data_IF_305037064824
#
_entry.id   IF_305037064824
#
_cell.length_a   1.000
_cell.length_b   1.000
_cell.length_c   1.000
_cell.angle_alpha   90.00
_cell.angle_beta   90.00
_cell.angle_gamma   90.00
#
_symmetry.space_group_name_H-M   'P 1'
#
loop_
_entity.id
_entity.type
_entity.pdbx_description
1 polymer ?
#
# COMPACT_ATOMS: atom_id res chain seq x y z
N UNK A 1 14.22 6.80 -0.89
CA UNK A 1 13.84 7.55 -1.66
C UNK A 1 12.83 8.83 -1.38
N UNK A 2 12.91 9.49 -1.49
CA UNK A 2 11.66 10.53 -0.49
C UNK A 2 11.13 11.59 -1.90
N UNK A 3 9.98 12.01 -1.40
CA UNK A 3 8.90 13.03 -2.22
C UNK A 3 8.18 13.84 -1.76
N UNK A 4 7.78 15.12 -2.33
CA UNK A 4 6.93 15.78 -1.79
C UNK A 4 5.64 16.42 -2.87
N UNK A 5 4.63 16.78 -2.10
CA UNK A 5 3.80 17.41 -3.32
C UNK A 5 3.90 18.12 -3.91
N UNK A 6 3.89 18.29 -5.00
CA UNK A 6 3.76 19.78 -6.51
C UNK A 6 2.53 20.22 -6.19
N UNK A 7 2.79 21.21 -5.96
CA UNK A 7 1.44 22.20 -6.65
C UNK A 7 1.78 22.84 -7.82
N UNK A 8 0.70 23.60 -8.00
CA UNK A 8 0.03 24.11 -9.12
C UNK A 8 1.05 25.38 -9.67
N UNK A 9 2.10 25.85 -8.58
CA UNK A 9 2.67 26.92 -8.48
C UNK A 9 4.47 26.59 -8.67
N UNK A 10 4.38 25.39 -8.91
CA UNK A 10 5.65 24.70 -8.67
C UNK A 10 6.31 24.65 -7.46
N UNK A 11 5.50 25.22 -6.54
CA UNK A 11 6.13 25.28 -4.95
C UNK A 11 5.54 23.41 -4.39
N UNK A 12 7.23 22.74 -3.45
CA UNK A 12 6.88 21.55 -2.80
C UNK A 12 7.00 21.75 -1.64
N UNK A 13 6.01 21.14 -1.36
CA UNK A 13 5.57 20.84 0.27
C UNK A 13 6.24 20.19 1.11
N UNK A 14 6.74 20.33 2.40
CA UNK A 14 7.55 19.16 3.04
C UNK A 14 7.45 17.64 2.35
N UNK A 15 8.71 17.18 2.82
CA UNK A 15 9.17 16.00 2.29
C UNK A 15 8.65 15.01 2.83
N UNK A 16 8.20 13.50 2.78
CA UNK A 16 7.79 12.62 3.00
C UNK A 16 8.48 11.61 2.38
N UNK A 17 8.51 10.25 3.48
CA UNK A 17 9.19 8.47 2.95
C UNK A 17 8.29 7.64 2.61
N UNK A 18 8.36 6.59 2.01
CA UNK A 18 7.35 5.83 2.08
C UNK A 18 7.90 5.19 0.70
N UNK A 19 7.76 3.69 0.34
CA UNK A 19 8.28 3.11 -0.08
C UNK A 19 8.25 3.41 -2.25
N UNK A 20 9.40 4.13 -2.68
CA UNK A 20 9.54 4.50 -3.86
C UNK A 20 10.45 4.15 -4.30
N UNK A 21 10.14 3.73 -5.74
CA UNK A 21 11.19 3.57 -6.76
C UNK A 21 12.70 4.59 -7.23
N UNK A 22 13.56 3.50 -6.89
CA UNK A 22 14.68 4.84 -8.10
C UNK A 22 14.19 5.30 -9.51
N UNK A 23 14.83 5.93 -10.11
CA UNK A 23 14.22 6.31 -11.86
C UNK A 23 14.47 5.12 -12.24
N UNK A 24 15.74 4.17 -12.08
CA UNK A 24 15.92 3.04 -12.81
C UNK A 24 15.00 2.26 -12.60
N UNK A 25 14.25 1.97 -11.51
CA UNK A 25 13.92 0.87 -10.92
C UNK A 25 11.88 1.29 -11.65
N UNK A 26 11.36 0.05 -11.41
CA UNK A 26 9.94 -0.29 -11.88
C UNK A 26 8.87 -0.99 -11.38
N UNK A 27 8.88 -1.11 -9.75
CA UNK A 27 8.52 -2.37 -9.04
C UNK A 27 6.92 -1.57 -8.63
N UNK A 28 5.85 -2.13 -8.97
CA UNK A 28 4.60 -2.48 -8.68
C UNK A 28 4.16 -1.61 -7.37
N UNK A 29 4.66 -2.16 -6.64
CA UNK A 29 4.99 -2.76 -5.02
C UNK A 29 5.37 -1.58 -4.41
N UNK A 30 5.98 -0.56 -5.21
CA UNK A 30 6.77 0.49 -4.72
C UNK A 30 5.94 2.00 -5.25
N UNK A 31 5.93 3.06 -5.02
CA UNK A 31 5.46 4.43 -5.49
C UNK A 31 5.92 4.55 -6.75
N UNK A 32 5.63 5.40 -8.07
CA UNK A 32 6.40 5.96 -8.79
C UNK A 32 6.77 5.33 -9.94
N UNK A 33 5.86 4.28 -10.04
CA UNK A 33 5.41 3.43 -11.61
C UNK A 33 4.72 4.41 -12.12
N UNK A 34 3.62 4.86 -11.89
CA UNK A 34 3.12 6.24 -12.50
C UNK A 34 3.59 7.28 -12.11
N UNK A 35 4.61 7.94 -14.00
CA UNK A 35 4.92 9.24 -13.80
C UNK A 35 4.65 9.98 -14.89
N UNK A 36 4.91 11.55 -14.51
CA UNK A 36 4.87 12.76 -15.67
C UNK A 36 5.53 12.21 -16.77
N UNK A 37 5.33 13.03 -17.60
CA UNK A 37 6.45 12.82 -18.87
C UNK A 37 6.42 14.85 -18.89
N UNK A 38 7.29 15.10 -20.11
CA UNK A 38 7.43 16.52 -20.17
C UNK A 38 6.56 17.48 -20.54
N UNK A 39 5.44 16.78 -21.22
CA UNK A 39 4.82 17.32 -21.71
C UNK A 39 3.14 17.51 -20.43
N UNK A 40 3.44 17.13 -19.31
CA UNK A 40 2.29 16.70 -18.25
C UNK A 40 1.59 15.85 -17.89
N UNK A 41 1.98 14.89 -19.33
CA UNK A 41 1.12 13.30 -19.18
C UNK A 41 1.50 12.76 -18.57
N UNK A 42 0.71 11.75 -18.21
CA UNK A 42 1.13 10.85 -17.26
C UNK A 42 0.68 9.41 -18.02
N UNK A 43 2.02 8.41 -17.46
CA UNK A 43 2.29 7.31 -17.93
C UNK A 43 3.02 5.78 -17.38
N UNK A 44 2.84 4.72 -17.28
CA UNK A 44 3.16 3.59 -16.55
C UNK A 44 4.70 3.28 -17.70
N UNK A 45 5.90 3.34 -16.29
CA UNK A 45 7.05 3.41 -16.66
C UNK A 45 6.90 2.03 -17.18
N UNK A 46 7.79 2.08 -18.56
CA UNK A 46 7.72 0.62 -19.68
C UNK A 46 6.48 -0.09 -19.19
N UNK A 47 5.24 0.62 -19.66
CA UNK A 47 4.06 -0.33 -19.49
C UNK A 47 3.47 -1.09 -20.98
N UNK A 48 4.23 -0.57 -21.41
CA UNK A 48 3.70 -1.81 -22.73
C UNK A 48 4.15 -3.36 -22.61
N UNK A 49 5.58 -3.44 -21.65
CA UNK A 49 6.48 -4.63 -21.69
C UNK A 49 6.12 -4.95 -20.11
N UNK A 50 5.71 -4.50 -19.34
CA UNK A 50 5.19 -4.67 -18.05
C UNK A 50 3.43 -5.33 -18.18
N UNK A 51 2.87 -4.39 -19.01
CA UNK A 51 0.73 -5.17 -18.83
C UNK A 51 0.97 -6.58 -19.76
N UNK A 52 2.12 -6.75 -20.08
CA UNK A 52 2.09 -8.81 -20.81
C UNK A 52 2.66 -9.59 -19.21
N UNK A 53 3.49 -9.10 -18.69
CA UNK A 53 3.89 -9.55 -17.20
C UNK A 53 2.88 -9.43 -16.35
N UNK A 54 2.05 -8.44 -16.23
CA UNK A 54 1.02 -8.44 -15.24
C UNK A 54 -0.50 -8.85 -15.38
N UNK A 55 -0.69 -9.76 -14.98
CA UNK A 55 -2.53 -10.58 -15.01
C UNK A 55 -2.94 -9.84 -14.36
N UNK A 56 -2.62 -9.39 -13.11
CA UNK A 56 -2.68 -8.92 -11.79
C UNK A 56 -2.43 -7.72 -11.43
N UNK A 57 -3.36 -6.40 -11.57
CA UNK A 57 -2.49 -5.25 -10.86
C UNK A 57 -3.62 -5.11 -9.62
N UNK A 58 -2.59 -4.93 -8.58
CA UNK A 58 -3.82 -4.50 -7.41
C UNK A 58 -3.43 -2.91 -7.19
N UNK A 59 -5.00 -2.41 -7.22
CA UNK A 59 -5.11 -0.80 -7.01
C UNK A 59 -5.58 -1.45 -5.67
N UNK A 60 -4.95 -1.02 -4.51
CA UNK A 60 -4.87 -0.73 -3.23
C UNK A 60 -6.05 0.17 -3.12
N UNK A 61 -7.28 -0.22 -2.54
CA UNK A 61 -8.80 0.52 -2.48
C UNK A 61 -8.19 1.69 -1.17
N UNK A 62 -7.37 1.71 -0.50
CA UNK A 62 -7.16 2.86 0.05
C UNK A 62 -5.02 3.24 0.00
N UNK A 63 -5.34 4.36 -0.82
CA UNK A 63 -3.70 4.73 -0.96
C UNK A 63 -3.73 5.66 0.30
N UNK A 64 -2.75 4.95 1.40
CA UNK A 64 -2.80 6.15 2.33
C UNK A 64 -1.49 7.04 2.39
N UNK A 65 -1.01 8.28 2.19
CA UNK A 65 -0.07 8.85 2.40
C UNK A 65 0.69 8.97 3.43
N UNK A 66 1.98 8.56 3.51
CA UNK A 66 2.81 9.01 4.63
C UNK A 66 2.61 10.40 5.23
N UNK A 67 3.15 10.25 6.36
CA UNK A 67 2.86 11.70 7.26
C UNK A 67 4.17 12.49 6.80
N UNK A 68 4.25 14.09 6.68
CA UNK A 68 5.99 14.54 6.72
C UNK A 68 6.99 14.17 7.33
N UNK A 69 8.22 14.01 6.76
CA UNK A 69 9.18 14.10 7.85
C UNK A 69 9.27 14.71 9.17
N UNK A 70 8.78 15.75 9.24
CA UNK A 70 8.71 16.84 10.76
C UNK A 70 7.86 16.40 11.69
N UNK A 71 7.08 15.24 11.29
CA UNK A 71 5.89 14.69 11.71
C UNK A 71 6.27 13.37 12.47
N UNK A 72 7.02 12.65 11.71
CA UNK A 72 7.36 11.34 12.10
C UNK A 72 9.19 11.45 12.62
N UNK A 73 9.63 12.17 12.24
CA UNK A 73 11.00 12.09 13.04
C UNK A 73 11.18 13.30 13.77
N UNK A 74 11.49 13.25 15.05
CA UNK A 74 11.45 14.41 16.38
C UNK A 74 12.83 15.37 15.90
N UNK A 75 13.49 14.64 15.44
CA UNK A 75 15.17 15.51 15.19
C UNK A 75 15.14 16.60 13.72
N UNK A 76 13.87 16.42 12.98
CA UNK A 76 13.64 16.72 11.90
C UNK A 76 12.65 18.16 12.17
N UNK A 77 13.28 19.58 12.29
CA UNK A 77 12.25 20.77 11.95
C UNK A 77 11.81 20.69 10.90
N UNK A 78 12.15 20.95 9.96
CA UNK A 78 11.53 21.06 8.48
C UNK A 78 12.49 20.21 7.68
N UNK A 79 11.64 19.67 6.22
CA UNK A 79 12.89 19.04 5.82
C UNK A 79 12.13 19.51 3.41
N UNK A 80 12.96 20.53 3.22
CA UNK A 80 11.98 21.10 2.33
C UNK A 80 13.11 20.97 1.02
N UNK A 81 12.27 21.24 -0.56
CA UNK A 81 13.29 21.67 -1.29
C UNK A 81 13.80 22.66 -0.87
N UNK A 82 15.10 23.57 -1.60
CA UNK A 82 15.48 24.96 -1.12
C UNK A 82 15.18 25.93 -2.19
N UNK A 83 14.36 25.81 -3.32
CA UNK A 83 14.14 26.45 -4.23
C UNK A 83 13.35 25.38 -5.73
N UNK A 84 13.14 26.29 -6.83
CA UNK A 84 12.06 26.00 -7.53
C UNK A 84 13.14 25.25 -8.73
N UNK A 85 14.55 25.15 -8.54
CA UNK A 85 15.81 24.93 -9.48
C UNK A 85 15.01 23.05 -8.80
N UNK A 86 14.95 22.60 -8.15
CA UNK A 86 15.21 21.44 -7.38
C UNK A 86 16.13 20.75 -7.59
N UNK A 87 17.35 21.03 -7.04
CA UNK A 87 18.85 20.64 -7.13
C UNK A 87 19.15 20.34 -5.30
N UNK A 88 18.46 20.71 -4.80
CA UNK A 88 19.41 20.63 -3.21
C UNK A 88 17.93 20.59 -2.79
N UNK A 89 17.77 19.95 -1.15
CA UNK A 89 17.03 19.65 -0.14
C UNK A 89 17.84 20.09 0.89
N UNK A 90 17.10 21.22 1.96
CA UNK A 90 17.49 21.70 2.79
C UNK A 90 16.61 21.03 3.72
N UNK A 91 17.42 20.17 5.10
CA UNK A 91 16.77 19.34 6.08
C UNK A 91 17.36 20.29 7.48
N UNK A 92 16.63 21.09 8.02
CA UNK A 92 17.01 21.89 9.10
C UNK A 92 16.98 20.54 10.43
N UNK A 93 17.73 20.76 11.41
CA UNK A 93 17.74 19.79 12.63
C UNK A 93 17.42 20.69 13.70
N UNK A 94 16.02 20.13 14.25
CA UNK A 94 15.39 20.05 15.47
C UNK A 94 16.66 20.20 16.86
N UNK A 95 17.26 19.59 16.85
CA UNK A 95 18.44 19.00 17.86
C UNK A 95 19.85 18.81 17.22
N UNK A 96 20.52 19.34 17.42
CA UNK A 96 22.02 18.92 17.17
C UNK A 96 23.31 19.20 17.99
N UNK A 97 24.53 18.46 17.78
CA UNK A 97 25.48 18.60 18.82
C UNK A 97 26.34 19.98 18.86
N UNK A 98 26.98 20.36 19.89
CA UNK A 98 27.97 21.21 20.21
C UNK A 98 29.02 21.46 18.96
N UNK A 99 29.27 22.78 19.00
CA UNK A 99 29.81 22.91 18.02
C UNK A 99 31.78 23.64 18.68
N UNK A 100 32.49 23.34 17.88
CA UNK A 100 34.15 24.04 18.95
C UNK A 100 33.79 25.43 18.30
N UNK A 101 33.78 26.35 18.98
CA UNK A 101 34.08 27.96 18.43
C UNK A 101 35.48 28.09 18.87
N UNK A 102 36.55 28.56 18.09
CA UNK A 102 37.52 29.59 18.76
C UNK A 102 37.43 31.17 18.39
N UNK A 103 37.86 31.89 19.05
CA UNK A 103 37.60 33.23 19.23
C UNK A 103 38.94 33.96 19.01
N UNK A 104 39.64 34.11 17.66
CA UNK A 104 41.04 34.68 18.01
C UNK A 104 41.46 36.16 17.88
N UNK A 105 41.80 37.13 18.59
CA UNK A 105 42.02 38.74 18.36
C UNK A 105 43.46 38.44 17.90
N UNK A 106 43.27 38.97 16.90
CA UNK A 106 44.42 39.80 16.50
C UNK A 106 45.10 41.15 16.69
N UNK A 107 45.39 41.36 17.39
CA UNK A 107 46.01 42.58 17.30
C UNK A 107 47.53 43.10 18.31
N UNK A 108 48.48 43.92 17.89
CA UNK A 108 50.07 43.83 18.00
C UNK A 108 49.67 44.82 19.03
N UNK A 109 48.75 45.24 19.85
CA UNK A 109 48.91 46.09 21.13
C UNK A 109 48.28 45.68 22.28
N UNK A 110 49.32 45.55 23.19
CA UNK A 110 48.75 44.35 24.42
C UNK A 110 47.28 45.55 25.50
N UNK A 111 46.47 44.72 25.04
CA UNK A 111 45.23 45.13 25.98
C UNK A 111 43.85 44.68 25.85
N UNK A 112 43.92 44.16 24.68
CA UNK A 112 42.24 43.91 24.06
C UNK A 112 41.89 42.43 25.34
N UNK A 113 41.59 42.72 26.07
CA UNK A 113 41.11 41.45 26.79
C UNK A 113 39.08 40.67 26.62
N UNK A 114 38.82 39.91 26.09
CA UNK A 114 37.58 39.19 25.83
C UNK A 114 37.28 38.34 27.22
N UNK A 115 35.59 39.25 27.40
CA UNK A 115 35.21 38.52 29.10
C UNK A 115 33.60 37.87 28.33
N UNK A 116 33.08 37.14 28.73
CA UNK A 116 31.96 36.22 28.15
C UNK A 116 31.11 36.45 29.83
N UNK A 117 29.94 37.12 29.36
CA UNK A 117 28.92 36.94 29.87
C UNK A 117 27.80 36.39 29.61
N UNK A 118 27.20 35.70 30.83
CA UNK A 118 25.53 34.88 30.53
C UNK A 118 24.47 35.55 31.34
N UNK A 119 23.33 35.07 31.38
CA UNK A 119 22.29 35.17 31.85
C UNK A 119 21.35 34.26 32.94
N UNK A 120 21.13 34.66 33.76
CA UNK A 120 20.53 33.75 34.65
C UNK A 120 19.71 32.81 34.53
N UNK A 121 19.56 31.67 34.51
CA UNK A 121 18.44 30.69 34.39
C UNK A 121 17.20 30.51 35.24
N UNK A 122 15.83 30.37 34.93
CA UNK A 122 14.77 30.48 35.30
C UNK A 122 13.87 29.62 35.19
N UNK A 123 12.91 28.83 35.89
CA UNK A 123 11.45 28.40 35.14
C UNK A 123 10.67 28.65 36.77
N UNK A 124 9.40 28.58 36.11
CA UNK A 124 8.38 28.85 37.40
C UNK A 124 7.57 27.37 37.66
N UNK A 125 6.81 26.49 36.07
CA UNK A 125 6.71 25.56 36.51
C UNK A 125 6.69 24.47 35.10
N UNK A 126 6.38 23.30 35.02
CA UNK A 126 6.18 22.52 34.17
C UNK A 126 5.13 21.43 33.71
N UNK A 127 4.86 21.18 32.88
CA UNK A 127 4.13 19.87 32.80
C UNK A 127 4.52 18.80 31.71
N UNK A 128 4.16 17.96 31.53
CA UNK A 128 4.67 17.18 30.46
C UNK A 128 4.10 15.92 30.39
N UNK A 129 4.29 14.57 29.48
CA UNK A 129 4.04 13.17 29.87
C UNK A 129 5.04 12.91 29.09
N UNK A 130 5.46 11.53 29.50
CA UNK A 130 6.21 10.49 28.52
C UNK A 130 5.61 9.52 27.61
N UNK A 131 6.19 9.28 26.41
CA UNK A 131 5.35 9.20 25.24
C UNK A 131 6.16 8.00 24.65
N UNK A 132 5.20 7.05 24.51
CA UNK A 132 5.93 6.16 23.34
C UNK A 132 5.06 6.11 22.29
N UNK A 133 6.01 6.48 20.81
CA UNK A 133 4.94 7.21 20.03
C UNK A 133 4.97 5.36 18.87
N UNK A 134 3.87 5.32 17.81
CA UNK A 134 3.51 4.14 16.97
C UNK A 134 4.66 3.58 16.29
N UNK A 135 5.86 4.74 16.58
CA UNK A 135 6.98 4.58 15.80
C UNK A 135 8.52 3.95 17.21
N UNK A 136 8.31 3.51 17.86
CA UNK A 136 8.93 3.36 18.96
C UNK A 136 9.60 4.77 19.30
N UNK A 137 9.81 5.76 18.81
CA UNK A 137 10.25 6.86 18.92
C UNK A 137 9.65 6.90 20.87
N UNK A 138 10.73 7.15 21.62
CA UNK A 138 10.56 7.31 23.14
C UNK A 138 11.28 9.06 23.85
N UNK A 139 9.98 9.19 24.06
CA UNK A 139 10.15 10.71 24.62
C UNK A 139 9.51 11.21 25.62
N UNK A 140 10.13 12.62 26.32
CA UNK A 140 9.13 13.30 27.07
C UNK A 140 9.12 14.30 26.67
N UNK A 141 7.53 14.82 26.41
CA UNK A 141 6.79 15.77 25.68
C UNK A 141 6.78 16.50 27.29
N UNK A 142 7.22 17.74 27.05
CA UNK A 142 7.16 19.10 28.39
C UNK A 142 7.15 20.38 27.95
N UNK A 143 6.18 20.92 28.31
CA UNK A 143 6.27 22.24 28.27
C UNK A 143 6.20 22.59 29.46
N UNK A 144 7.47 23.62 29.60
CA UNK A 144 7.94 24.63 30.35
C UNK A 144 7.00 25.90 31.11
N UNK A 145 7.04 26.60 32.10
CA UNK A 145 6.15 27.90 32.07
C UNK A 145 7.45 29.40 32.39
N UNK A 146 7.31 29.93 31.73
CA UNK A 146 8.01 31.31 32.73
C UNK A 146 9.60 30.78 32.13
N UNK A 147 9.85 29.47 31.68
CA UNK A 147 11.64 29.31 31.29
C UNK A 147 12.31 30.30 30.70
N UNK A 148 13.66 30.41 30.84
CA UNK A 148 14.47 30.82 30.18
C UNK A 148 16.00 30.57 30.49
N UNK A 149 16.94 30.16 29.61
CA UNK A 149 18.50 30.09 29.84
C UNK A 149 18.56 28.43 29.92
N UNK A 150 19.13 28.13 30.95
CA UNK A 150 19.84 26.36 30.85
C UNK A 150 18.84 25.65 31.98
N UNK A 151 17.83 24.45 31.93
CA UNK A 151 17.52 23.95 32.96
C UNK A 151 17.57 22.58 32.72
N UNK A 152 18.13 22.13 34.21
CA UNK A 152 18.43 20.85 34.35
C UNK A 152 17.14 19.86 34.88
N UNK A 153 16.82 18.50 34.79
CA UNK A 153 15.97 17.96 34.77
C UNK A 153 16.81 16.26 34.83
N UNK A 154 16.20 15.69 35.97
CA UNK A 154 16.47 14.71 36.45
C UNK A 154 15.22 13.43 36.50
N UNK A 155 15.47 12.46 35.64
CA UNK A 155 14.04 11.17 36.19
C UNK A 155 14.31 10.07 37.02
N UNK A 156 13.42 10.19 37.60
CA UNK A 156 13.83 9.25 39.17
C UNK A 156 13.39 8.15 38.90
N UNK A 157 13.74 6.92 39.79
CA UNK A 157 13.33 5.60 39.01
C UNK A 157 11.42 5.29 39.58
N UNK A 158 11.44 5.80 40.08
CA UNK A 158 9.52 5.35 40.69
C UNK A 158 8.85 6.92 40.77
N UNK A 159 7.85 6.84 41.40
CA UNK A 159 7.40 8.50 42.09
C UNK A 159 7.25 8.77 43.31
N UNK A 160 8.11 8.42 43.71
CA UNK A 160 8.51 8.99 45.10
C UNK A 160 10.05 9.80 44.56
N UNK A 161 9.77 11.13 45.29
CA UNK A 161 11.12 12.26 45.54
C UNK A 161 12.71 11.23 45.52
N UNK A 162 12.82 10.84 46.50
CA UNK A 162 13.93 10.68 47.55
C UNK A 162 14.26 8.94 46.49
N UNK A 163 14.06 8.80 45.80
CA UNK A 163 14.30 7.89 44.62
C UNK A 163 15.55 7.92 43.94
N UNK A 164 16.33 6.92 43.06
CA UNK A 164 17.34 7.04 42.80
C UNK A 164 17.46 7.43 41.09
N UNK A 165 18.43 8.59 40.92
CA UNK A 165 18.24 8.77 39.39
C UNK A 165 18.32 7.68 38.06
N UNK A 166 17.76 7.81 37.35
CA UNK A 166 18.50 6.82 36.12
C UNK A 166 18.57 7.61 34.80
N UNK A 167 18.48 8.68 34.72
CA UNK A 167 18.48 9.66 33.79
C UNK A 167 18.44 11.00 34.11
N UNK A 168 19.48 12.46 33.20
CA UNK A 168 19.35 13.46 33.77
C UNK A 168 19.90 14.06 32.26
N UNK A 169 18.94 15.12 32.20
CA UNK A 169 19.41 15.53 30.87
C UNK A 169 19.33 17.30 31.31
N UNK A 170 19.62 18.03 30.10
CA UNK A 170 19.75 19.31 30.03
C UNK A 170 19.55 19.98 29.33
N UNK A 171 18.77 21.25 29.26
CA UNK A 171 17.40 21.26 27.54
C UNK A 171 17.86 22.75 28.10
N UNK A 172 17.96 23.61 26.73
CA UNK A 172 17.93 25.41 26.52
C UNK A 172 16.58 25.93 26.00
N UNK A 173 16.20 26.94 26.74
CA UNK A 173 15.45 28.04 26.37
C UNK A 173 15.93 29.34 25.83
N UNK A 174 16.00 29.35 24.40
CA UNK A 174 16.83 30.73 23.99
C UNK A 174 15.95 31.78 23.94
N UNK A 175 14.89 31.86 24.20
CA UNK A 175 14.11 32.86 24.96
C UNK A 175 14.86 33.92 26.06
N UNK A 176 15.48 35.09 25.62
CA UNK A 176 15.93 36.28 26.61
C UNK A 176 14.68 36.52 28.36
N UNK A 177 13.59 36.34 27.77
CA UNK A 177 12.17 37.05 28.79
C UNK A 177 11.57 35.28 28.76
N UNK A 178 11.39 35.05 29.96
CA UNK A 178 10.62 34.10 30.65
C UNK A 178 9.38 34.29 30.10
N UNK A 179 9.60 32.25 29.08
CA UNK A 179 8.30 32.71 27.95
C UNK A 179 8.21 30.81 27.99
N UNK A 180 6.70 30.49 27.39
CA UNK A 180 6.30 29.36 27.65
C UNK A 180 6.64 28.37 26.59
N UNK A 181 7.48 27.38 26.81
CA UNK A 181 8.29 27.06 25.51
C UNK A 181 7.63 25.21 26.04
N UNK A 182 7.03 24.46 24.41
CA UNK A 182 7.31 23.09 24.92
C UNK A 182 8.54 23.06 23.81
N UNK A 183 8.66 21.10 24.23
CA UNK A 183 9.99 20.68 23.56
C UNK A 183 10.00 19.08 23.90
N UNK A 184 10.38 18.38 23.12
CA UNK A 184 10.44 17.11 23.18
C UNK A 184 11.92 16.95 23.62
N UNK A 185 12.06 15.74 24.60
CA UNK A 185 13.30 15.16 25.45
C UNK A 185 13.21 14.11 24.83
N UNK A 186 14.51 13.37 24.25
CA UNK A 186 14.59 11.67 23.75
C UNK A 186 15.09 11.65 25.23
N UNK A 187 14.23 10.02 25.58
CA UNK A 187 14.15 9.18 26.61
C UNK A 187 15.20 7.97 26.44
N UNK A 188 16.01 7.32 27.40
CA UNK A 188 16.60 6.23 26.84
C UNK A 188 15.55 4.99 27.21
N UNK A 189 16.39 3.84 27.17
CA UNK A 189 15.50 2.49 26.92
C UNK A 189 15.26 2.07 28.85
N UNK A 190 16.20 2.88 29.42
CA UNK A 190 16.15 2.54 30.87
C UNK A 190 14.51 3.07 31.35
N UNK A 191 13.67 4.15 30.97
CA UNK A 191 12.99 4.63 31.07
C UNK A 191 11.89 3.57 31.12
N UNK A 192 11.59 2.50 31.52
CA UNK A 192 9.91 1.80 31.05
C UNK A 192 9.08 2.28 31.38
N UNK A 193 8.02 1.36 31.04
CA UNK A 193 6.80 1.74 31.57
C UNK A 193 6.40 2.22 32.82
N UNK A 194 5.40 2.83 33.10
CA UNK A 194 4.48 2.99 34.18
C UNK A 194 5.02 4.87 35.00
N UNK A 195 4.11 5.79 35.24
CA UNK A 195 4.58 6.53 35.69
C UNK A 195 5.75 6.90 36.92
N UNK A 196 6.31 8.33 36.58
CA UNK A 196 7.63 8.48 37.14
C UNK A 196 7.59 9.74 37.84
N UNK A 197 8.49 9.83 38.74
CA UNK A 197 9.00 11.20 39.11
C UNK A 197 9.97 12.20 38.52
N UNK A 198 9.50 13.22 37.73
CA UNK A 198 10.54 13.78 36.80
C UNK A 198 11.14 15.27 37.73
N UNK A 199 12.39 15.84 38.04
CA UNK A 199 12.46 16.76 38.87
C UNK A 199 13.24 18.06 38.07
N UNK A 200 12.78 18.82 37.49
CA UNK A 200 13.45 20.40 37.00
C UNK A 200 13.66 21.02 37.51
N UNK A 201 14.84 21.48 37.51
CA UNK A 201 15.63 23.55 37.90
C UNK A 201 16.33 23.55 37.05
N UNK A 202 16.31 24.91 37.35
CA UNK A 202 17.35 26.19 36.53
C UNK A 202 19.14 26.38 36.82
N UNK A 203 19.65 26.03 35.80
CA UNK A 203 20.92 26.41 36.63
C UNK A 203 21.51 27.29 37.53
N UNK A 204 22.16 27.00 38.54
CA UNK A 204 22.74 27.47 40.07
C UNK A 204 21.54 27.71 41.01
N UNK A 205 20.29 26.96 40.30
CA UNK A 205 19.14 26.77 41.47
C UNK A 205 19.65 25.91 42.16
N UNK A 206 19.39 25.98 43.81
CA UNK A 206 19.49 24.28 44.73
C UNK A 206 18.55 23.55 44.30
N UNK A 207 18.91 22.18 44.47
CA UNK A 207 17.75 20.92 44.41
C UNK A 207 16.77 21.05 45.46
N UNK A 208 16.98 21.41 46.44
CA UNK A 208 15.56 21.51 47.19
C UNK A 208 14.75 22.53 46.39
N UNK A 209 14.96 23.42 45.77
CA UNK A 209 13.98 24.43 44.90
C UNK A 209 13.56 23.80 43.84
N UNK A 210 14.09 22.16 43.68
CA UNK A 210 13.92 21.89 42.02
C UNK A 210 12.24 21.27 41.60
N UNK A 211 11.29 21.34 40.82
CA UNK A 211 9.90 21.37 40.70
C UNK A 211 9.94 20.20 40.73
N UNK A 212 9.24 18.94 40.75
CA UNK A 212 9.16 18.15 40.88
C UNK A 212 7.54 17.52 40.51
N UNK A 213 7.57 16.90 39.64
CA UNK A 213 5.91 16.41 39.09
C UNK A 213 5.80 14.73 38.93
N UNK A 214 4.79 14.20 39.49
CA UNK A 214 4.44 12.86 39.07
C UNK A 214 3.78 12.84 37.10
N UNK A 215 4.63 12.58 36.27
CA UNK A 215 4.52 12.13 34.73
C UNK A 215 4.08 10.93 34.43
N UNK A 216 3.12 10.91 33.58
CA UNK A 216 1.95 9.86 33.47
C UNK A 216 2.68 9.63 32.47
N UNK A 217 2.95 8.16 31.74
CA UNK A 217 3.37 7.32 31.14
C UNK A 217 2.21 7.04 29.51
N UNK A 218 2.26 7.19 28.50
CA UNK A 218 1.96 6.90 27.60
C UNK A 218 2.54 5.92 26.08
N UNK A 219 2.34 4.59 26.20
CA UNK A 219 2.46 4.07 24.83
C UNK A 219 1.11 3.30 24.01
N UNK A 220 1.35 3.73 22.44
CA UNK A 220 0.87 3.85 21.63
C UNK A 220 1.37 2.21 21.06
N UNK A 221 0.67 1.36 20.74
CA UNK A 221 1.49 0.26 19.77
C UNK A 221 1.86 0.49 18.83
N UNK A 222 3.10 -0.62 17.97
CA UNK A 222 3.61 0.05 17.02
C UNK A 222 2.66 -0.13 15.85
N UNK A 223 2.55 1.09 14.73
CA UNK A 223 1.29 1.03 13.82
C UNK A 223 2.14 0.03 12.72
N UNK A 224 2.15 -1.51 12.58
CA UNK A 224 2.03 -2.55 11.77
C UNK A 224 0.99 -1.98 10.54
N UNK A 225 1.50 -1.30 9.37
CA UNK A 225 0.63 -1.67 8.15
C UNK A 225 0.61 -3.05 7.64
N UNK A 226 -0.65 -3.79 8.27
CA UNK A 226 -0.38 -5.19 7.83
C UNK A 226 -1.84 -4.88 6.84
N UNK A 227 -1.47 -5.13 5.29
CA UNK A 227 -2.06 -4.85 4.06
C UNK A 227 -2.64 -6.01 4.20
N UNK A 228 -4.39 -5.85 4.50
CA UNK A 228 -5.50 -6.02 5.07
C UNK A 228 -6.09 -6.23 3.00
N UNK A 229 -5.86 -7.76 2.38
CA UNK A 229 -5.99 -7.84 1.16
C UNK A 229 -7.45 -8.39 1.11
N UNK A 230 -7.99 -7.71 -0.04
CA UNK A 230 -9.00 -8.04 -0.66
C UNK A 230 -8.99 -8.21 -2.13
N UNK A 231 -9.68 -9.28 -2.80
CA UNK A 231 -9.20 -9.72 -3.79
C UNK A 231 -10.37 -9.08 -4.61
N UNK A 232 -10.32 -8.31 -5.70
CA UNK A 232 -11.19 -7.63 -6.34
C UNK A 232 -11.08 -7.83 -7.68
N UNK A 233 -11.86 -8.96 -8.58
CA UNK A 233 -11.18 -8.88 -10.01
C UNK A 233 -12.21 -8.05 -10.92
N UNK A 234 -11.40 -7.50 -11.93
CA UNK A 234 -11.37 -6.39 -12.51
C UNK A 234 -11.18 -7.20 -14.34
N UNK A 235 -12.13 -6.76 -15.03
CA UNK A 235 -11.70 -6.95 -16.63
C UNK A 235 -10.84 -5.93 -17.18
N UNK A 236 -9.42 -5.95 -18.01
CA UNK A 236 -8.59 -5.20 -18.32
C UNK A 236 -9.71 -4.71 -19.56
N UNK A 237 -9.13 -3.71 -20.25
CA UNK A 237 -10.32 -3.75 -21.41
C UNK A 237 -8.61 -3.58 -22.11
N UNK A 238 -8.98 -4.64 -22.85
CA UNK A 238 -7.71 -5.08 -23.93
C UNK A 238 -8.34 -5.56 -25.07
N UNK A 239 -7.70 -5.12 -26.10
CA UNK A 239 -9.15 -5.42 -27.65
C UNK A 239 -8.72 -6.79 -28.16
N UNK A 240 -7.72 -7.77 -27.33
CA UNK A 240 -7.01 -8.51 -27.69
C UNK A 240 -6.76 -10.01 -26.68
N UNK A 241 -6.63 -9.60 -25.36
CA UNK A 241 -6.34 -10.33 -24.05
C UNK A 241 -7.79 -11.18 -23.67
N UNK A 242 -7.28 -12.45 -23.51
CA UNK A 242 -8.22 -13.56 -22.37
C UNK A 242 -9.81 -14.24 -23.48
N UNK A 243 -9.78 -13.43 -24.68
CA UNK A 243 -11.50 -13.63 -25.41
C UNK A 243 -11.16 -15.37 -25.38
N UNK A 244 -11.26 -16.32 -24.76
CA UNK A 244 -11.97 -17.71 -24.70
C UNK A 244 -13.38 -17.24 -24.52
N UNK A 245 -14.09 -16.60 -26.06
CA UNK A 245 -15.39 -16.80 -26.40
C UNK A 245 -15.59 -17.56 -27.21
N UNK A 246 -17.10 -17.92 -27.67
CA UNK A 246 -17.39 -18.94 -28.46
C UNK A 246 -17.42 -18.35 -30.25
N UNK A 247 -17.20 -16.85 -30.35
CA UNK A 247 -17.03 -16.00 -31.30
C UNK A 247 -15.62 -16.32 -31.92
N UNK A 248 -14.39 -16.46 -30.61
CA UNK A 248 -12.97 -16.66 -30.97
C UNK A 248 -12.75 -18.00 -31.68
N UNK A 249 -13.64 -18.77 -31.08
CA UNK A 249 -13.50 -20.27 -31.40
C UNK A 249 -13.82 -20.58 -32.99
N UNK A 250 -14.83 -19.72 -33.35
CA UNK A 250 -15.76 -19.68 -34.35
C UNK A 250 -14.44 -18.79 -35.54
N UNK A 251 -14.26 -17.91 -35.21
CA UNK A 251 -12.59 -17.41 -35.78
C UNK A 251 -11.57 -18.26 -36.43
N UNK A 252 -11.14 -19.27 -35.44
CA UNK A 252 -10.46 -20.21 -35.70
C UNK A 252 -10.75 -21.74 -36.46
N UNK A 253 -12.10 -21.56 -36.45
CA UNK A 253 -12.86 -22.51 -37.57
C UNK A 253 -13.21 -21.89 -38.72
N UNK A 254 -13.63 -20.71 -39.55
CA UNK A 254 -13.37 -20.07 -40.92
C UNK A 254 -12.49 -19.95 -41.29
N UNK A 255 -12.31 -20.54 -42.44
CA UNK A 255 -10.90 -20.81 -43.55
C UNK A 255 -10.97 -19.51 -44.46
N UNK A 256 -12.16 -18.74 -44.01
CA UNK A 256 -12.12 -17.44 -44.83
C UNK A 256 -11.13 -16.61 -43.95
N UNK A 257 -11.03 -16.93 -42.48
CA UNK A 257 -10.44 -15.59 -41.60
C UNK A 257 -8.42 -16.20 -41.76
N UNK A 258 -8.63 -17.21 -42.22
CA UNK A 258 -6.10 -17.66 -42.74
C UNK A 258 -6.12 -16.88 -43.22
N UNK A 259 -6.82 -16.57 -44.54
CA UNK A 259 -6.71 -15.80 -45.90
C UNK A 259 -6.30 -14.53 -45.86
N UNK A 260 -6.56 -13.68 -44.92
CA UNK A 260 -6.78 -12.40 -44.81
C UNK A 260 -5.30 -11.94 -43.86
N UNK A 261 -4.35 -11.83 -44.51
CA UNK A 261 -3.00 -10.93 -43.85
C UNK A 261 -1.96 -11.94 -43.78
N UNK A 262 -1.83 -12.97 -44.75
CA UNK A 262 -0.45 -13.05 -44.87
C UNK A 262 0.46 -11.84 -45.37
N UNK A 263 1.84 -12.07 -44.78
CA UNK A 263 2.33 -11.28 -45.45
C UNK A 263 4.37 -11.56 -45.07
N UNK A 264 4.40 -12.57 -44.12
CA UNK A 264 6.09 -13.24 -43.63
C UNK A 264 5.76 -14.74 -44.49
N UNK A 265 7.10 -14.95 -44.53
CA UNK A 265 6.99 -16.91 -44.47
C UNK A 265 6.80 -17.25 -43.42
N UNK A 266 6.91 -16.87 -42.38
CA UNK A 266 6.81 -17.64 -40.74
C UNK A 266 5.13 -17.86 -40.46
N UNK A 267 4.15 -16.92 -40.67
CA UNK A 267 2.84 -17.27 -40.99
C UNK A 267 2.69 -18.14 -41.97
N UNK A 268 3.03 -18.32 -43.60
CA UNK A 268 2.59 -19.09 -44.09
C UNK A 268 3.07 -20.77 -43.26
N UNK A 269 3.50 -21.11 -42.60
CA UNK A 269 4.44 -22.52 -42.42
C UNK A 269 3.20 -22.43 -40.57
N UNK A 270 3.07 -21.23 -40.09
CA UNK A 270 1.84 -22.00 -38.92
C UNK A 270 0.65 -22.18 -39.74
N UNK A 271 0.20 -21.08 -40.70
CA UNK A 271 -0.91 -21.37 -41.49
C UNK A 271 -1.45 -22.61 -41.81
N UNK A 272 0.11 -23.35 -42.46
CA UNK A 272 0.19 -25.00 -43.04
C UNK A 272 -0.04 -25.98 -42.27
N UNK A 273 0.40 -25.25 -40.75
CA UNK A 273 0.66 -26.34 -39.82
C UNK A 273 -1.14 -27.00 -38.99
N UNK A 274 -1.67 -25.68 -38.95
CA UNK A 274 -3.32 -25.44 -38.74
C UNK A 274 -4.21 -25.89 -39.70
N UNK A 275 -4.06 -25.85 -40.83
CA UNK A 275 -4.72 -26.88 -42.07
C UNK A 275 -4.61 -28.32 -41.81
N UNK A 276 -3.18 -28.47 -41.64
CA UNK A 276 -3.10 -30.15 -41.45
C UNK A 276 -3.20 -30.79 -40.46
N UNK A 277 -3.81 -30.00 -39.21
CA UNK A 277 -4.23 -30.40 -37.98
C UNK A 277 -5.82 -30.51 -38.38
N UNK A 278 -6.06 -29.16 -39.06
CA UNK A 278 -7.68 -29.69 -39.32
C UNK A 278 -8.20 -30.60 -39.87
N UNK A 279 -8.09 -30.89 -40.88
CA UNK A 279 -7.66 -32.29 -41.79
C UNK A 279 -7.49 -33.48 -40.84
N UNK A 280 -6.67 -33.73 -40.59
CA UNK A 280 -6.72 -34.66 -39.21
C UNK A 280 -8.03 -34.69 -38.22
N UNK A 281 -8.26 -33.66 -37.59
CA UNK A 281 -9.43 -33.38 -36.54
C UNK A 281 -10.51 -34.07 -37.51
N UNK A 282 -10.92 -33.74 -38.77
CA UNK A 282 -11.69 -34.37 -39.46
C UNK A 282 -11.57 -35.48 -39.67
N UNK A 283 -10.43 -35.81 -40.17
CA UNK A 283 -10.22 -37.83 -40.49
C UNK A 283 -10.42 -38.58 -39.30
N UNK A 284 -10.17 -37.91 -37.96
CA UNK A 284 -11.14 -38.45 -36.95
C UNK A 284 -11.61 -38.93 -36.63
N UNK A 285 -12.89 -37.22 -36.58
CA UNK A 285 -14.13 -37.80 -36.52
C UNK A 285 -14.79 -38.37 -37.48
N UNK A 286 -14.32 -38.06 -38.72
CA UNK A 286 -15.01 -39.30 -39.84
C UNK A 286 -14.56 -40.62 -39.62
N UNK A 287 -13.62 -41.24 -38.79
CA UNK A 287 -13.30 -42.30 -38.75
C UNK A 287 -14.32 -42.63 -37.03
N UNK A 288 -14.23 -41.92 -36.54
CA UNK A 288 -15.39 -42.23 -35.23
C UNK A 288 -16.59 -42.71 -35.79
N UNK A 289 -17.48 -41.33 -36.31
CA UNK A 289 -18.59 -41.53 -37.16
C UNK A 289 -18.92 -42.94 -37.71
N UNK A 290 -17.93 -43.46 -38.85
CA UNK A 290 -18.18 -44.69 -39.40
C UNK A 290 -17.63 -45.52 -38.67
N UNK A 291 -17.09 -45.75 -37.93
CA UNK A 291 -16.81 -47.03 -36.88
C UNK A 291 -17.16 -47.16 -35.80
N UNK A 292 -17.52 -46.08 -34.94
CA UNK A 292 -17.94 -46.47 -33.76
C UNK A 292 -19.37 -45.91 -34.06
N UNK A 293 -20.05 -44.70 -34.00
CA UNK A 293 -21.56 -44.25 -34.15
C UNK A 293 -22.49 -44.85 -34.92
N UNK A 294 -22.25 -45.10 -36.64
CA UNK A 294 -22.66 -46.08 -37.87
C UNK A 294 -22.73 -47.26 -36.85
N UNK A 295 -22.20 -48.03 -36.64
CA UNK A 295 -22.43 -49.56 -36.26
C UNK A 295 -23.26 -49.42 -34.84
N UNK A 296 -23.18 -48.52 -33.93
CA UNK A 296 -23.98 -48.51 -32.74
C UNK A 296 -25.06 -48.02 -32.93
N UNK A 297 -25.82 -47.45 -33.85
CA UNK A 297 -26.82 -47.19 -34.35
C UNK A 297 -27.54 -47.89 -35.21
N UNK A 298 -26.69 -48.78 -36.35
CA UNK A 298 -27.37 -49.84 -36.54
C UNK A 298 -27.91 -50.86 -35.21
N UNK A 299 -26.87 -51.20 -34.41
CA UNK A 299 -27.21 -52.06 -32.56
C UNK A 299 -28.52 -51.75 -32.35
N UNK A 300 -28.78 -50.34 -32.61
CA UNK A 300 -29.74 -50.13 -31.57
C UNK A 300 -30.99 -49.72 -32.37
N UNK A 301 -31.17 -50.07 -34.14
CA UNK A 301 -31.78 -50.31 -34.53
C UNK A 301 -32.80 -51.38 -34.99
N UNK A 302 -31.97 -52.26 -34.54
CA UNK A 302 -32.76 -53.77 -35.01
C UNK A 302 -33.49 -54.60 -34.02
N UNK A 303 -33.72 -53.99 -32.43
CA UNK A 303 -34.64 -54.57 -31.93
C UNK A 303 -36.44 -54.34 -31.65
N UNK A 304 -36.60 -52.81 -32.68
CA UNK A 304 -37.23 -52.82 -32.34
C UNK A 304 -38.47 -52.97 -33.80
N UNK A 305 -37.81 -53.86 -34.31
CA UNK A 305 -38.72 -54.22 -35.45
C UNK A 305 -39.64 -55.76 -34.84
N UNK A 306 -39.61 -56.38 -33.92
CA UNK A 306 -39.87 -57.55 -33.97
C UNK A 306 -41.15 -57.46 -32.57
N UNK A 307 -41.21 -56.21 -32.01
CA UNK A 307 -42.10 -56.06 -30.98
C UNK A 307 -43.44 -55.66 -31.59
N UNK A 308 -43.62 -55.55 -33.12
CA UNK A 308 -44.81 -55.11 -33.68
C UNK A 308 -46.01 -55.69 -33.80
N UNK A 309 -45.96 -56.98 -33.98
CA UNK A 309 -46.84 -58.07 -34.27
C UNK A 309 -47.20 -59.15 -32.97
N UNK A 310 -47.57 -59.06 -32.13
CA UNK A 310 -48.19 -59.60 -31.34
C UNK A 310 -49.21 -58.64 -30.24
N UNK A 311 -50.27 -57.91 -30.78
CA UNK A 311 -51.65 -57.96 -30.35
C UNK A 311 -52.32 -57.40 -31.31
N UNK A 312 -53.19 -58.87 -31.24
CA UNK A 312 -54.51 -58.76 -31.80
C UNK A 312 -54.97 -60.08 -31.53
N UNK A 313 -55.71 -60.00 -30.32
CA UNK A 313 -57.07 -61.27 -29.74
C UNK A 313 -57.41 -60.67 -29.06
N UNK A 314 -58.02 -59.71 -28.78
CA UNK A 314 -59.56 -59.80 -27.28
C UNK A 314 -60.46 -58.84 -27.95
N UNK A 315 -61.39 -59.08 -27.72
CA UNK A 315 -63.00 -58.22 -27.74
C UNK A 315 -63.37 -57.38 -29.33
N UNK A 316 -64.00 -58.39 -29.73
CA UNK A 316 -65.44 -58.80 -30.44
C UNK A 316 -65.96 -59.74 -30.10
N UNK A 317 -66.96 -60.23 -29.04
CA UNK A 317 -67.46 -61.34 -29.06
C UNK A 317 -68.49 -60.59 -28.00
N UNK A 318 -69.06 -59.78 -28.09
CA UNK A 318 -70.63 -58.98 -27.55
C UNK A 318 -70.91 -57.97 -28.31
N UNK A 319 -71.69 -58.34 -29.28
CA UNK A 319 -72.92 -57.65 -30.10
C UNK A 319 -73.54 -58.22 -31.58
N UNK A 320 -73.94 -59.81 -31.00
CA UNK A 320 -74.37 -60.55 -31.74
C UNK A 320 -75.73 -60.90 -31.07
N UNK A 321 -76.63 -60.30 -30.43
CA UNK A 321 -78.33 -60.22 -29.50
C UNK A 321 -78.42 -58.89 -30.17
N UNK A 322 -79.78 -58.47 -30.64
CA UNK A 322 -80.54 -57.35 -30.69
C UNK A 322 -79.96 -56.82 -32.36
N UNK A 323 -80.34 -58.13 -33.67
CA UNK A 323 -81.15 -57.40 -34.58
C UNK A 323 -81.41 -58.95 -35.28
N UNK A 324 -82.54 -59.38 -34.97
CA UNK A 324 -83.49 -59.90 -35.63
C UNK A 324 -84.58 -60.63 -34.52
N UNK A 325 -85.53 -59.17 -34.85
CA UNK A 325 -87.07 -59.26 -34.51
C UNK A 325 -87.95 -58.01 -35.31
N UNK A 326 -88.93 -58.15 -35.88
CA UNK A 326 -89.77 -56.92 -36.27
C UNK A 326 -88.98 -56.31 -37.74
N UNK A 327 -89.05 -57.23 -38.69
CA UNK A 327 -90.09 -56.19 -40.18
C UNK A 327 -90.73 -57.62 -41.09
N UNK A 328 -91.87 -57.86 -40.53
CA UNK A 328 -92.59 -58.22 -41.18
C UNK A 328 -94.05 -57.85 -41.17
N UNK A 329 -94.15 -56.39 -42.18
CA UNK A 329 -95.38 -56.16 -42.68
C UNK A 329 -95.89 -56.19 -43.78
N UNK A 330 -96.41 -56.96 -44.49
CA UNK A 330 -97.14 -56.94 -45.80
C UNK A 330 -98.63 -56.57 -44.98
N UNK A 331 -99.04 -55.52 -45.77
CA UNK A 331 -100.10 -54.92 -46.25
C UNK A 331 -99.87 -54.19 -47.73
#
# INVERSE_FOLDING_TARGET
>A
MYFANSNPGGEMEELRKQPLNEITDNNFDRLGWYRMDENGKFHVNNGIVKMEEIHKAKLPGNFNLSRPLEMVYPWIQSARMYDGSQRQVIVTHAEGSNLHITLQVNDEVDGNRLVFFHNASKISDFTGTIIVDSRSNRYFNVTMYGASGKINGAVKFNTERDSNEIFSFTTYVHDLNASNRSMIIPMPAVVESGSRMICMYADEQREEQALCRIVQYYETPLEIDIEQNTWHEMVGSCPSCNQINFNGLSRFLNPMSWVNGVSSLGEFVMMATDVLVYVCVLVVIYIVLTKIVIPICKCWICPMYIMSHSKSKSKKREKTERRNVEDDVRV
#
